data_IF_939656337364
#
_entry.id   IF_939656337364
#
_cell.length_a   1.000
_cell.length_b   1.000
_cell.length_c   1.000
_cell.angle_alpha   90.00
_cell.angle_beta   90.00
_cell.angle_gamma   90.00
#
_symmetry.space_group_name_H-M   'P 1'
#
loop_
_entity.id
_entity.type
_entity.pdbx_description
1 polymer ?
#
# COMPACT_ATOMS: atom_id res chain seq x y z
N UNK A 1 -16.82 32.63 5.14
CA UNK A 1 -16.07 32.04 4.97
C UNK A 1 -16.04 31.04 4.70
N UNK A 2 -15.53 30.67 4.70
CA UNK A 2 -15.13 30.62 4.54
C UNK A 2 -14.31 29.65 4.35
N UNK A 3 -13.96 29.19 4.65
CA UNK A 3 -13.35 28.49 4.68
C UNK A 3 -12.68 27.53 3.47
N UNK A 4 -13.43 27.25 3.29
CA UNK A 4 -13.27 25.99 1.68
C UNK A 4 -11.96 26.53 1.19
N UNK A 5 -11.35 27.53 1.05
CA UNK A 5 -10.28 27.74 0.70
C UNK A 5 -9.22 26.88 1.33
N UNK A 6 -9.15 26.63 2.71
CA UNK A 6 -8.50 26.36 3.50
C UNK A 6 -8.02 24.53 3.00
N UNK A 7 -9.06 24.17 2.50
CA UNK A 7 -9.06 22.43 2.10
C UNK A 7 -7.67 22.16 2.09
N UNK A 8 -7.11 21.22 2.69
CA UNK A 8 -5.95 20.56 1.63
C UNK A 8 -6.82 19.75 0.66
N UNK A 9 -5.46 19.84 -0.14
CA UNK A 9 -6.35 18.45 -1.41
C UNK A 9 -5.72 17.05 -0.64
N UNK A 10 -6.90 16.30 -0.92
CA UNK A 10 -6.54 14.40 0.08
C UNK A 10 -6.36 13.87 -1.23
N UNK A 11 -5.28 13.74 -1.45
CA UNK A 11 -5.12 12.65 -2.47
C UNK A 11 -5.70 11.12 -1.83
N UNK A 12 -6.22 10.28 -2.53
CA UNK A 12 -6.79 8.92 -2.28
C UNK A 12 -5.51 8.07 -3.12
N UNK A 13 -5.23 7.11 -2.04
CA UNK A 13 -4.21 6.13 -2.16
C UNK A 13 -4.78 4.83 -2.19
N UNK A 14 -4.41 3.90 -2.38
CA UNK A 14 -4.92 2.05 -2.38
C UNK A 14 -3.59 1.46 -2.15
N UNK A 15 -3.75 0.54 -1.06
CA UNK A 15 -2.24 -0.12 -1.49
C UNK A 15 -2.86 -1.89 -0.96
N UNK A 16 -2.12 -2.72 -1.41
CA UNK A 16 -2.17 -4.66 -0.75
C UNK A 16 -1.59 -4.65 -0.24
N UNK A 17 -2.21 -5.49 0.93
CA UNK A 17 -1.33 -6.50 1.88
C UNK A 17 -1.45 -7.58 1.07
N UNK A 18 -1.17 -7.79 0.15
CA UNK A 18 -0.73 -9.02 -0.32
C UNK A 18 -0.36 -10.32 0.86
N UNK A 19 -0.66 -11.10 1.09
CA UNK A 19 -0.18 -12.25 1.74
C UNK A 19 -0.28 -14.15 1.11
N UNK A 20 0.87 -14.59 1.57
CA UNK A 20 0.78 -15.66 0.67
C UNK A 20 1.95 -16.50 2.25
N UNK A 21 1.34 -17.42 2.47
CA UNK A 21 1.96 -18.42 3.55
C UNK A 21 2.50 -17.16 4.41
N UNK A 22 1.80 -16.22 5.35
CA UNK A 22 2.00 -15.89 6.23
C UNK A 22 3.07 -15.01 6.25
N UNK A 23 3.63 -14.28 5.21
CA UNK A 23 4.33 -13.36 4.52
C UNK A 23 3.75 -12.17 3.82
N UNK A 24 4.27 -11.29 3.85
CA UNK A 24 3.65 -10.30 3.20
C UNK A 24 4.61 -9.98 2.12
N UNK A 25 4.16 -9.37 0.80
CA UNK A 25 5.01 -8.89 -0.33
C UNK A 25 4.84 -7.27 -0.16
N UNK A 26 6.36 -6.77 -0.03
CA UNK A 26 6.95 -5.64 -0.01
C UNK A 26 7.48 -5.17 -1.03
N UNK A 27 7.55 -3.75 -1.57
CA UNK A 27 8.01 -3.22 -2.50
C UNK A 27 9.46 -2.23 -2.74
N UNK A 28 9.97 -1.96 -2.94
CA UNK A 28 11.30 -1.05 -2.76
C UNK A 28 11.46 -0.21 -4.48
N UNK A 29 11.31 1.25 -3.04
CA UNK A 29 11.34 2.16 -4.30
C UNK A 29 12.50 2.20 -5.24
N UNK A 30 11.96 2.88 -6.34
CA UNK A 30 13.68 2.84 -7.19
C UNK A 30 14.51 3.94 -6.61
N UNK A 31 15.79 4.20 -6.89
CA UNK A 31 16.09 5.13 -6.71
C UNK A 31 16.14 6.65 -7.70
N UNK A 32 15.17 6.45 -8.35
CA UNK A 32 15.05 7.79 -9.19
C UNK A 32 13.68 8.05 -8.68
N UNK A 33 13.28 7.55 -8.08
CA UNK A 33 11.97 8.25 -7.13
C UNK A 33 11.79 8.98 -6.51
N UNK A 34 10.82 9.63 -5.90
CA UNK A 34 10.78 10.74 -4.74
C UNK A 34 11.03 9.48 -3.19
N UNK A 35 11.45 10.37 -2.14
CA UNK A 35 11.43 8.97 -1.34
C UNK A 35 12.29 7.43 -1.79
N UNK A 36 13.42 7.97 -2.10
CA UNK A 36 14.38 6.71 -3.13
C UNK A 36 14.83 5.67 -2.15
N UNK A 37 14.25 4.46 -2.56
CA UNK A 37 14.79 2.94 -2.13
C UNK A 37 13.95 2.85 -0.64
N UNK A 38 12.98 3.63 -0.32
CA UNK A 38 12.06 3.21 0.67
C UNK A 38 11.38 1.89 0.32
N UNK A 39 10.90 1.63 1.34
CA UNK A 39 9.96 0.42 1.12
C UNK A 39 8.72 0.59 1.48
N UNK A 40 7.54 0.22 0.27
CA UNK A 40 6.50 0.73 0.61
C UNK A 40 5.54 -0.93 0.11
N UNK A 41 4.28 -0.82 0.02
CA UNK A 41 3.53 -2.00 0.23
C UNK A 41 2.80 -1.42 -1.43
N UNK A 42 2.47 -2.77 -2.42
CA UNK A 42 2.20 -1.98 -3.62
C UNK A 42 1.21 -1.79 -3.93
N UNK A 43 0.71 -0.49 -4.62
CA UNK A 43 -0.73 0.01 -4.96
C UNK A 43 -0.29 1.56 -5.63
N UNK A 44 -1.15 2.29 -5.43
CA UNK A 44 -1.44 3.76 -5.98
C UNK A 44 -2.29 4.73 -6.12
N UNK A 45 -2.79 5.43 -6.56
CA UNK A 45 -3.58 6.62 -6.52
C UNK A 45 -4.90 6.04 -6.94
N UNK A 46 -5.80 7.03 -6.72
CA UNK A 46 -7.24 6.13 -7.42
C UNK A 46 -7.49 7.13 -8.33
N UNK A 47 -7.61 6.70 -9.68
CA UNK A 47 -8.14 7.85 -10.81
C UNK A 47 -9.60 8.23 -10.78
N UNK A 48 -9.82 9.19 -11.74
CA UNK A 48 -11.19 9.66 -11.22
C UNK A 48 -12.28 8.86 -12.12
N UNK A 49 -13.31 8.02 -10.95
CA UNK A 49 -14.29 7.52 -11.32
C UNK A 49 -13.81 6.01 -11.54
N UNK A 50 -13.08 5.45 -10.42
CA UNK A 50 -12.40 4.30 -10.08
C UNK A 50 -13.28 3.98 -9.15
N UNK A 51 -13.63 2.77 -8.50
CA UNK A 51 -13.94 2.27 -6.77
C UNK A 51 -12.33 2.24 -6.33
N UNK A 52 -12.34 2.07 -5.09
CA UNK A 52 -10.88 1.53 -4.49
C UNK A 52 -10.25 0.27 -4.95
N UNK A 53 -11.33 -0.50 -4.75
CA UNK A 53 -10.67 -2.23 -5.20
C UNK A 53 -10.25 -2.35 -6.86
N UNK A 54 -11.22 -1.27 -7.77
CA UNK A 54 -10.94 -1.04 -8.87
C UNK A 54 -9.51 -0.68 -9.20
N UNK A 55 -8.88 0.49 -8.41
CA UNK A 55 -8.02 0.72 -8.67
C UNK A 55 -6.57 0.28 -8.24
N UNK A 56 -6.97 -0.87 -6.98
CA UNK A 56 -5.88 -1.42 -6.45
C UNK A 56 -5.90 -2.75 -7.65
N UNK A 57 -6.96 -3.20 -8.33
CA UNK A 57 -6.67 -4.12 -9.03
C UNK A 57 -6.02 -3.85 -10.11
N UNK A 58 -6.19 -2.61 -10.77
CA UNK A 58 -5.28 -1.81 -12.05
C UNK A 58 -3.78 -1.96 -11.62
N UNK A 59 -3.59 -1.38 -9.97
CA UNK A 59 -1.94 -1.02 -9.92
C UNK A 59 -1.66 -2.52 -9.75
N UNK A 60 -2.02 -3.03 -9.45
CA UNK A 60 -0.96 -4.24 -8.81
C UNK A 60 -1.35 -5.18 -10.48
N UNK A 61 -1.86 -5.20 -11.44
CA UNK A 61 -1.63 -5.58 -12.83
C UNK A 61 -0.47 -5.09 -13.56
N UNK A 62 -0.23 -3.71 -13.40
CA UNK A 62 0.58 -2.75 -13.80
C UNK A 62 1.79 -2.56 -13.54
N UNK A 63 1.92 -2.72 -11.92
CA UNK A 63 2.94 -2.89 -11.37
C UNK A 63 3.87 -4.11 -10.84
N UNK A 64 2.77 -5.83 -11.07
CA UNK A 64 3.49 -6.85 -10.49
C UNK A 64 2.78 -8.15 -11.72
N UNK A 65 2.03 -8.24 -12.52
CA UNK A 65 1.90 -8.51 -13.08
C UNK A 65 0.34 -9.52 -13.01
N UNK A 66 -0.43 -9.22 -12.36
CA UNK A 66 -1.22 -10.13 -11.70
C UNK A 66 -2.39 -9.04 -11.38
N UNK A 67 -3.55 -10.88 -11.27
CA UNK A 67 -5.33 -10.11 -11.49
C UNK A 67 -5.23 -10.88 -10.30
N UNK A 68 -5.39 -10.00 -9.28
CA UNK A 68 -5.97 -9.61 -7.79
C UNK A 68 -7.28 -9.85 -7.47
N UNK A 69 -7.69 -10.71 -6.54
CA UNK A 69 -8.97 -10.43 -6.12
C UNK A 69 -8.81 -9.79 -4.67
N UNK A 70 -9.28 -8.59 -4.63
CA UNK A 70 -8.99 -7.94 -3.82
C UNK A 70 -9.93 -8.10 -2.10
N UNK A 71 -9.44 -8.17 -1.17
CA UNK A 71 -10.45 -8.53 0.19
C UNK A 71 -10.92 -7.36 0.84
N UNK A 72 -11.07 -7.32 2.12
CA UNK A 72 -11.48 -6.63 2.82
C UNK A 72 -10.22 -5.56 3.53
N UNK A 73 -11.28 -4.44 3.39
CA UNK A 73 -10.10 -3.02 3.77
C UNK A 73 -9.58 -3.36 5.32
N UNK A 74 -8.45 -3.42 5.75
CA UNK A 74 -7.59 -3.33 7.12
C UNK A 74 -7.47 -2.63 7.61
N UNK A 75 -7.09 -1.95 6.73
CA UNK A 75 -6.64 -0.26 7.63
C UNK A 75 -7.02 1.09 6.75
N UNK A 76 -7.07 1.75 7.41
CA UNK A 76 -7.09 3.38 6.69
C UNK A 76 -5.82 4.29 7.27
N UNK A 77 -5.77 5.39 7.03
CA UNK A 77 -5.30 6.31 8.13
C UNK A 77 -4.59 7.49 6.35
N UNK A 78 -4.30 8.79 7.27
CA UNK A 78 -4.28 9.63 6.62
C UNK A 78 -2.45 10.03 7.28
N UNK A 79 -1.57 10.74 6.54
CA UNK A 79 -0.71 10.75 6.23
C UNK A 79 -0.56 12.43 5.75
N UNK A 80 0.42 13.67 6.06
CA UNK A 80 0.61 14.82 5.47
C UNK A 80 2.29 14.68 5.25
N UNK A 81 2.42 14.70 4.00
CA UNK A 81 4.21 15.17 3.55
C UNK A 81 4.28 16.76 3.85
N UNK A 82 3.85 17.25 3.29
CA UNK A 82 3.56 18.91 3.08
C UNK A 82 2.65 19.25 3.60
N UNK A 83 2.30 20.88 4.09
CA UNK A 83 1.38 21.57 4.56
C UNK A 83 0.22 21.34 3.45
N UNK A 84 0.52 21.73 2.37
CA UNK A 84 -1.00 21.40 1.62
C UNK A 84 -1.01 19.75 1.01
N UNK A 85 -0.38 19.33 0.95
CA UNK A 85 -0.11 17.84 0.62
C UNK A 85 -0.74 16.48 2.07
N UNK A 86 -2.37 16.22 1.49
CA UNK A 86 -2.61 15.05 2.80
C UNK A 86 -3.07 13.53 1.79
N UNK A 87 -2.21 12.50 2.57
CA UNK A 87 -2.75 11.44 1.99
C UNK A 87 -3.47 10.89 2.58
N UNK A 88 -4.73 10.00 2.19
CA UNK A 88 -5.47 9.24 3.05
C UNK A 88 -5.51 7.77 1.88
N UNK A 89 -4.23 7.14 2.44
CA UNK A 89 -4.37 5.32 2.11
C UNK A 89 -5.18 4.84 2.58
N UNK A 90 -5.85 3.59 1.86
CA UNK A 90 -6.81 2.50 2.46
C UNK A 90 -5.67 1.25 2.17
N UNK A 91 -6.07 0.01 2.88
CA UNK A 91 -5.12 -0.90 2.82
C UNK A 91 -6.33 -2.00 3.04
N UNK A 92 -6.36 -3.23 1.22
CA UNK A 92 -6.80 -3.71 1.52
C UNK A 92 -6.08 -5.51 1.63
N UNK A 93 -6.85 -6.33 1.92
CA UNK A 93 -6.18 -7.55 2.05
C UNK A 93 -5.99 -8.31 1.16
N UNK A 94 -4.89 -9.07 0.15
CA UNK A 94 -5.41 -9.39 -0.94
C UNK A 94 -4.76 -10.93 -0.62
N UNK A 95 -5.32 -11.81 -0.74
CA UNK A 95 -5.25 -13.26 -0.35
C UNK A 95 -5.36 -14.41 -1.64
N UNK A 96 -5.86 -13.57 -2.54
CA UNK A 96 -5.85 -14.69 -3.79
C UNK A 96 -5.68 -13.99 -5.31
N UNK A 97 -4.16 -14.37 -6.28
CA UNK A 97 -4.58 -13.93 -7.41
C UNK A 97 -4.26 -15.02 -8.30
N UNK A 98 -4.32 -14.29 -9.70
CA UNK A 98 -3.72 -15.58 -10.76
C UNK A 98 -3.01 -14.47 -11.56
N UNK A 99 -2.25 -15.42 -12.02
CA UNK A 99 -1.18 -14.83 -13.04
C UNK A 99 0.60 -14.98 -12.17
N UNK A 100 1.40 -14.76 -12.85
CA UNK A 100 2.62 -14.92 -12.34
C UNK A 100 3.31 -13.67 -11.80
N UNK A 101 3.34 -13.95 -10.38
CA UNK A 101 3.85 -12.18 -10.07
C UNK A 101 5.44 -12.11 -10.42
N UNK A 102 5.23 -10.61 -11.37
CA UNK A 102 6.46 -10.45 -11.62
C UNK A 102 6.52 -8.51 -11.22
N UNK A 103 8.15 -8.37 -11.17
CA UNK A 103 8.37 -7.09 -10.59
C UNK A 103 8.31 -6.36 -11.82
N UNK A 104 7.44 -5.39 -12.19
CA UNK A 104 7.80 -4.47 -12.99
C UNK A 104 8.19 -2.96 -13.49
N UNK A 105 8.61 -2.58 -12.03
CA UNK A 105 8.63 -0.90 -11.83
C UNK A 105 9.26 -1.35 -10.52
N UNK A 106 9.69 -1.91 -9.89
CA UNK A 106 10.48 -1.82 -8.46
C UNK A 106 11.64 -2.14 -8.18
N UNK A 107 12.62 -1.33 -7.46
CA UNK A 107 14.54 -2.01 -7.07
C UNK A 107 14.36 -3.43 -6.93
N UNK A 108 13.72 -3.54 -5.57
CA UNK A 108 13.47 -5.37 -5.30
C UNK A 108 12.04 -5.49 -4.99
N UNK A 109 11.38 -6.50 -4.81
CA UNK A 109 10.15 -7.12 -4.06
C UNK A 109 10.64 -8.16 -3.48
N UNK A 110 10.16 -8.67 -2.22
CA UNK A 110 10.46 -9.71 -0.91
C UNK A 110 9.11 -9.71 -0.06
N UNK A 111 9.00 -11.49 -0.07
CA UNK A 111 7.89 -11.56 0.97
C UNK A 111 8.93 -11.89 2.14
N UNK A 112 8.12 -11.31 2.95
CA UNK A 112 8.45 -10.97 4.24
C UNK A 112 7.40 -11.22 5.56
N UNK A 113 8.03 -11.96 6.14
CA UNK A 113 7.32 -12.27 7.55
C UNK A 113 6.74 -10.69 7.92
N UNK A 114 5.48 -10.81 9.24
CA UNK A 114 5.10 -9.75 9.52
C UNK A 114 6.00 -9.20 10.64
N UNK A 115 6.57 -10.02 11.42
CA UNK A 115 7.24 -9.61 12.46
C UNK A 115 8.62 -9.24 11.97
N UNK A 116 9.20 -9.44 10.83
CA UNK A 116 10.44 -8.41 10.32
C UNK A 116 10.35 -7.47 9.98
N UNK A 117 8.94 -6.92 9.15
CA UNK A 117 8.87 -5.88 8.79
C UNK A 117 9.21 -4.59 9.38
N UNK A 118 9.75 -4.23 10.60
CA UNK A 118 10.12 -3.17 10.92
C UNK A 118 11.81 -3.21 11.22
N UNK A 119 12.22 -4.34 10.37
CA UNK A 119 13.77 -4.30 10.02
C UNK A 119 13.89 -3.69 8.62
N UNK A 120 13.35 -3.14 7.64
CA UNK A 120 13.28 -2.13 6.57
C UNK A 120 12.61 -0.85 6.73
N UNK A 121 13.44 -0.12 5.60
CA UNK A 121 13.17 1.18 6.42
C UNK A 121 12.05 2.07 4.79
N UNK A 122 10.53 1.49 5.98
CA UNK A 122 9.70 2.18 5.37
C UNK A 122 9.14 3.29 5.15
N UNK A 123 8.15 3.75 4.05
CA UNK A 123 7.40 4.70 3.93
C UNK A 123 6.99 5.96 5.17
N UNK A 124 7.61 6.94 5.42
CA UNK A 124 6.95 7.32 6.77
C UNK A 124 5.42 6.94 7.14
N UNK A 125 4.72 7.12 6.00
CA UNK A 125 3.25 7.04 6.36
C UNK A 125 2.68 5.37 6.25
N UNK A 126 3.66 4.84 6.49
CA UNK A 126 3.45 3.26 6.37
C UNK A 126 3.72 2.62 7.84
N UNK A 127 4.67 3.35 8.44
CA UNK A 127 5.35 3.28 9.83
C UNK A 127 4.70 2.42 11.11
N UNK A 128 3.25 3.31 11.35
CA UNK A 128 2.52 2.62 12.18
C UNK A 128 1.69 1.50 11.75
N UNK A 129 1.38 1.25 10.66
CA UNK A 129 0.56 -0.04 9.87
C UNK A 129 1.97 -1.02 10.42
N UNK A 130 3.30 -0.78 9.50
CA UNK A 130 4.32 -1.83 9.91
C UNK A 130 4.56 -2.45 11.69
N UNK A 131 4.37 -1.61 11.93
CA UNK A 131 4.75 -1.72 13.80
C UNK A 131 2.93 -2.13 14.32
N UNK A 132 2.00 -2.16 13.63
CA UNK A 132 0.53 -2.96 14.32
C UNK A 132 0.92 -4.02 13.39
N UNK A 133 0.86 -4.14 12.07
CA UNK A 133 1.44 -5.51 11.46
C UNK A 133 2.44 -6.60 12.55
N UNK A 134 3.51 -5.96 12.58
CA UNK A 134 4.44 -6.74 13.51
C UNK A 134 4.21 -7.27 14.95
N UNK A 135 3.68 -6.68 15.17
CA UNK A 135 2.68 -6.92 16.54
C UNK A 135 1.82 -8.11 16.53
N UNK A 136 1.47 -8.27 15.95
CA UNK A 136 -0.05 -9.14 15.53
C UNK A 136 -1.43 -8.39 15.85
N UNK A 137 -1.24 -6.53 15.92
CA UNK A 137 -2.49 -6.30 16.09
C UNK A 137 -3.62 -6.07 15.01
N UNK A 138 -3.26 -6.65 13.49
CA UNK A 138 -4.11 -6.19 12.55
C UNK A 138 -4.48 -7.65 12.46
N UNK A 139 -5.92 -8.01 12.12
CA UNK A 139 -6.48 -9.56 11.71
C UNK A 139 -5.99 -9.56 10.21
N UNK A 140 -4.97 -10.63 10.25
CA UNK A 140 -4.91 -10.83 8.46
C UNK A 140 -5.96 -11.63 7.85
N UNK A 141 -7.10 -12.80 8.85
CA UNK A 141 -7.37 -13.55 7.81
C UNK A 141 -9.00 -13.66 8.64
N UNK A 142 -9.73 -14.05 7.74
CA UNK A 142 -11.06 -14.15 8.25
C UNK A 142 -11.11 -15.05 8.71
N UNK A 143 -12.32 -15.14 9.62
CA UNK A 143 -12.45 -16.08 10.54
C UNK A 143 -13.09 -16.08 11.49
#
# INVERSE_FOLDING_TARGET
MTESHERTIRKQVVAALLIHEERLLICQRTRNQALPLKWEFPGGKIEPGESREAALKRELQEELGIDAEIGRKVASLCHRYRQDSEFELHFFLVERYSGELTNNIFEDIRWEALKNLPRYDFLEADLRLVQDLAAGKIRMRER
#
